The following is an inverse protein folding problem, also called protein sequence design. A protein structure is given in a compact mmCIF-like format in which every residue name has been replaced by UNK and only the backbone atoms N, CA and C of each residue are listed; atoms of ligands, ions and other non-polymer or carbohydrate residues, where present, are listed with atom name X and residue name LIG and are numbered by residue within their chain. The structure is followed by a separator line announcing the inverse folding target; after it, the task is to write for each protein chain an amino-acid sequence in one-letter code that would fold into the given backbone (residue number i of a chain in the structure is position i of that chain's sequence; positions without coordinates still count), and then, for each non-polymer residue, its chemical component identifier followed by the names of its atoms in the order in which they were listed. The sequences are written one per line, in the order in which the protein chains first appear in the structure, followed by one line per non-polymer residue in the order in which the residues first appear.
data_IF_401448575977
#
_entry.id   IF_401448575977
#
_cell.length_a   1.000
_cell.length_b   1.000
_cell.length_c   1.000
_cell.angle_alpha   90.00
_cell.angle_beta   90.00
_cell.angle_gamma   90.00
#
_symmetry.space_group_name_H-M   'P 1'
#
loop_
_entity.id
_entity.type
_entity.pdbx_description
1 polymer ?
#
# COMPACT_ATOMS: atom_id res chain seq x y z
N UNK A 1 12.85 10.14 4.13
CA UNK A 1 12.18 11.20 3.45
C UNK A 1 11.03 12.06 4.87
N UNK A 2 11.33 12.81 4.45
CA UNK A 2 10.11 13.44 5.97
C UNK A 2 9.24 13.77 5.23
N UNK A 3 7.64 13.49 6.23
CA UNK A 3 6.37 13.79 5.41
C UNK A 3 5.92 15.11 7.12
N UNK A 4 5.81 16.08 5.89
CA UNK A 4 5.48 17.47 7.61
C UNK A 4 4.13 16.99 7.95
N UNK A 5 4.14 17.88 8.87
CA UNK A 5 2.86 17.70 9.39
C UNK A 5 1.57 18.37 8.52
N UNK A 6 0.30 17.62 8.26
CA UNK A 6 -0.69 18.23 7.78
C UNK A 6 -0.44 18.10 6.43
N UNK A 7 0.77 17.14 5.69
CA UNK A 7 0.83 16.90 4.41
C UNK A 7 0.76 15.25 3.56
N UNK A 8 0.27 14.94 2.66
CA UNK A 8 0.02 13.86 2.27
C UNK A 8 0.98 13.60 1.30
N UNK A 9 1.23 12.39 0.87
CA UNK A 9 2.72 12.08 -0.18
C UNK A 9 2.27 10.51 -0.75
N UNK A 10 2.42 10.21 -1.63
CA UNK A 10 2.68 8.63 -1.91
C UNK A 10 4.08 7.93 -1.65
N UNK A 11 4.06 6.62 -1.17
CA UNK A 11 5.29 6.47 -1.13
C UNK A 11 4.94 4.59 -1.78
N UNK A 12 5.74 4.13 -1.96
CA UNK A 12 5.81 2.53 -2.61
C UNK A 12 6.71 1.46 -1.49
N UNK A 13 6.51 0.22 -1.70
CA UNK A 13 7.08 -1.05 -1.52
C UNK A 13 8.27 -1.13 -2.23
N UNK A 14 8.97 -2.12 -1.30
CA UNK A 14 10.41 -2.09 -1.69
C UNK A 14 10.14 -3.41 -2.68
N UNK A 15 9.54 -4.16 -1.98
CA UNK A 15 8.54 -5.61 -2.32
C UNK A 15 7.71 -5.10 -3.44
N UNK A 16 7.59 -6.47 -4.67
CA UNK A 16 6.52 -6.61 -5.59
C UNK A 16 5.63 -7.58 -4.91
N UNK A 17 4.61 -7.22 -4.81
CA UNK A 17 3.65 -8.40 -4.80
C UNK A 17 3.00 -9.47 -5.97
N UNK A 18 2.52 -10.35 -5.68
CA UNK A 18 2.03 -11.27 -6.54
C UNK A 18 1.21 -12.08 -6.09
N UNK A 19 -0.06 -11.98 -6.17
CA UNK A 19 -1.20 -12.84 -5.41
C UNK A 19 -2.01 -13.83 -6.58
N UNK A 20 -2.14 -15.01 -6.45
CA UNK A 20 -2.71 -15.84 -7.19
C UNK A 20 -4.14 -15.60 -7.23
N UNK A 21 -5.05 -15.79 -8.08
CA UNK A 21 -6.02 -15.81 -8.09
C UNK A 21 -7.18 -16.06 -6.86
N UNK A 22 -6.68 -17.02 -6.19
CA UNK A 22 -7.07 -17.36 -4.66
C UNK A 22 -7.24 -16.90 -3.50
N UNK A 23 -5.83 -15.99 -3.80
CA UNK A 23 -5.79 -14.89 -2.39
C UNK A 23 -6.20 -13.46 -2.56
N UNK A 24 -6.36 -12.67 -1.85
CA UNK A 24 -6.51 -11.10 -1.70
C UNK A 24 -5.45 -10.78 -0.57
N UNK A 25 -5.14 -9.51 -0.68
CA UNK A 25 -4.24 -8.73 0.69
C UNK A 25 -5.21 -7.74 1.30
N UNK A 26 -5.00 -7.41 2.31
CA UNK A 26 -5.18 -6.13 3.11
C UNK A 26 -4.19 -5.34 3.62
N UNK A 27 -3.77 -4.13 3.37
CA UNK A 27 -2.62 -3.48 4.07
C UNK A 27 -2.87 -3.21 5.14
N UNK A 28 -2.34 -3.08 6.30
CA UNK A 28 -2.30 -2.11 7.13
C UNK A 28 -0.64 -1.19 7.66
N UNK A 29 -0.85 0.20 7.96
CA UNK A 29 -0.06 0.80 8.44
C UNK A 29 0.63 0.08 9.93
N UNK A 30 1.91 -0.21 10.21
CA UNK A 30 2.49 -0.78 11.48
C UNK A 30 1.60 0.54 12.50
N UNK A 31 1.49 0.56 13.74
CA UNK A 31 1.34 0.42 14.96
C UNK A 31 2.43 1.99 15.58
N UNK A 32 3.26 1.84 15.29
CA UNK A 32 4.32 2.91 15.56
C UNK A 32 3.98 4.10 14.98
N UNK A 33 3.88 4.24 13.34
CA UNK A 33 3.27 5.04 12.58
C UNK A 33 2.48 5.44 12.85
N UNK A 34 1.37 4.71 13.20
CA UNK A 34 -0.02 4.48 13.50
C UNK A 34 -0.33 5.81 15.12
N UNK A 35 0.59 5.27 15.82
CA UNK A 35 1.29 6.43 17.00
C UNK A 35 1.47 7.48 16.67
N UNK A 36 2.52 7.99 16.09
CA UNK A 36 3.03 9.29 15.49
C UNK A 36 2.17 10.03 14.85
N UNK A 37 0.99 9.21 14.36
CA UNK A 37 -0.21 10.03 13.45
C UNK A 37 0.00 10.23 12.00
N UNK A 38 0.52 8.44 10.97
CA UNK A 38 0.75 8.56 9.93
C UNK A 38 -0.43 7.76 9.83
N UNK A 39 -0.99 8.18 8.55
CA UNK A 39 -2.45 7.36 8.21
C UNK A 39 -1.61 6.58 7.13
N UNK A 40 -2.14 5.59 6.93
CA UNK A 40 -1.73 4.85 5.10
C UNK A 40 -3.50 4.73 4.84
N UNK A 41 -3.62 4.96 3.48
CA UNK A 41 -4.31 4.66 2.54
C UNK A 41 -4.76 2.86 3.27
N UNK A 42 -5.55 2.41 3.78
CA UNK A 42 -5.88 0.86 3.96
C UNK A 42 -6.27 0.37 2.35
N UNK A 43 -5.79 -0.22 1.59
CA UNK A 43 -5.99 -1.31 0.54
C UNK A 43 -6.23 -2.32 0.54
N UNK A 44 -7.09 -2.93 0.02
CA UNK A 44 -7.21 -4.39 -0.47
C UNK A 44 -6.38 -4.62 -2.05
N UNK A 45 -6.02 -5.62 -1.67
CA UNK A 45 -5.03 -6.09 -2.70
C UNK A 45 -5.74 -7.16 -3.80
N UNK A 46 -6.35 -6.52 -4.97
CA UNK A 46 -6.84 -7.62 -5.62
C UNK A 46 -6.31 -8.89 -5.58
N UNK A 47 -7.29 -10.49 -5.96
CA UNK A 47 -6.65 -11.51 -6.32
C UNK A 47 -6.29 -11.09 -7.93
N UNK A 48 -4.63 -11.76 -8.07
CA UNK A 48 -4.29 -11.77 -9.33
C UNK A 48 -3.22 -10.63 -9.99
N UNK A 49 -3.39 -9.76 -8.65
CA UNK A 49 -2.40 -7.87 -8.60
C UNK A 49 -1.09 -9.02 -8.59
N UNK A 50 -0.27 -8.31 -9.52
CA UNK A 50 0.79 -8.00 -9.88
C UNK A 50 1.67 -7.09 -9.48
N UNK A 51 2.74 -6.14 -8.88
CA UNK A 51 3.31 -5.26 -8.70
C UNK A 51 4.09 -4.59 -7.20
N UNK A 52 4.56 -3.32 -7.71
CA UNK A 52 4.81 -3.07 -6.46
C UNK A 52 3.54 -2.16 -5.80
N UNK A 53 3.18 -2.26 -4.62
CA UNK A 53 1.81 -1.40 -4.08
C UNK A 53 2.44 0.27 -3.85
N UNK A 54 1.77 1.14 -4.88
CA UNK A 54 1.66 2.94 -4.28
C UNK A 54 0.85 2.79 -2.68
N UNK A 55 1.40 3.71 -1.98
CA UNK A 55 0.15 3.84 -0.72
C UNK A 55 0.63 5.36 -0.56
N UNK A 56 -1.15 5.91 -0.45
CA UNK A 56 -1.15 6.91 0.17
C UNK A 56 -0.82 6.78 1.54
N UNK A 57 -0.17 8.06 2.13
CA UNK A 57 -0.04 8.20 3.44
C UNK A 57 0.00 9.58 3.99
N UNK A 58 -0.33 10.03 4.47
CA UNK A 58 -0.86 11.21 5.62
C UNK A 58 -0.50 11.41 6.49
N UNK A 59 0.44 12.39 7.42
CA UNK A 59 0.53 12.95 8.66
C UNK A 59 -0.38 13.83 8.91
N UNK A 60 -1.19 13.25 10.06
CA UNK A 60 -2.19 13.94 10.99
C UNK A 60 -1.95 14.13 12.29
N UNK A 61 -0.10 14.01 12.34
CA UNK A 61 0.49 14.53 14.12
C UNK A 61 0.86 15.83 13.66
N UNK A 62 1.59 16.06 15.05
CA UNK A 62 1.74 18.06 15.04
C UNK A 62 2.94 17.99 15.22
N UNK A 63 4.06 16.43 14.42
CA UNK A 63 5.88 17.05 13.87
C UNK A 63 5.88 16.28 13.02
N UNK A 64 6.73 16.98 12.18
CA UNK A 64 7.37 16.07 11.09
C UNK A 64 7.54 14.06 10.74
N UNK A 65 7.12 13.35 10.31
CA UNK A 65 7.70 12.23 10.52
C UNK A 65 8.77 12.02 9.47
N UNK A 66 9.98 11.08 10.02
CA UNK A 66 11.05 10.91 9.40
C UNK A 66 10.68 9.14 8.77
N UNK A 67 10.69 9.58 7.29
CA UNK A 67 10.48 7.60 6.72
C UNK A 67 11.76 7.19 6.48
N UNK A 68 12.82 6.40 6.93
CA UNK A 68 13.90 6.02 6.17
C UNK A 68 13.59 5.01 5.08
N UNK A 69 14.96 5.16 4.06
CA UNK A 69 14.58 4.27 2.79
C UNK A 69 14.83 2.46 3.13
N UNK A 70 13.78 1.68 3.34
CA UNK A 70 13.99 0.32 3.36
C UNK A 70 13.26 -0.05 5.13
N UNK A 71 12.80 1.21 5.56
CA UNK A 71 12.01 0.87 6.76
C UNK A 71 10.71 0.67 6.26
N UNK A 72 10.32 -0.75 7.57
CA UNK A 72 9.28 -1.17 7.28
C UNK A 72 8.06 -0.46 7.55
N UNK A 73 6.72 -0.15 6.78
CA UNK A 73 6.33 0.83 6.81
C UNK A 73 4.60 0.34 6.90
N UNK A 74 4.35 -1.10 6.20
CA UNK A 74 2.96 -1.17 6.55
C UNK A 74 3.32 -2.77 6.96
N UNK A 75 2.15 -3.41 7.01
CA UNK A 75 1.90 -5.25 7.00
C UNK A 75 0.55 -5.37 6.39
N UNK A 76 1.24 -6.85 5.24
CA UNK A 76 -0.41 -7.19 4.75
C UNK A 76 -0.80 -8.45 5.18
N UNK A 77 -2.02 -9.04 5.10
CA UNK A 77 -2.64 -9.80 5.48
C UNK A 77 -3.44 -11.00 4.46
N UNK A 78 -2.66 -11.93 4.58
CA UNK A 78 -3.16 -12.44 3.20
C UNK A 78 -4.69 -13.26 3.41
N UNK A 79 -5.72 -13.14 2.76
CA UNK A 79 -6.97 -13.59 3.14
C UNK A 79 -7.30 -14.82 1.74
N UNK A 80 -7.43 -16.22 2.24
CA UNK A 80 -7.80 -17.12 1.44
C UNK A 80 -9.16 -17.10 1.13
N UNK A 81 -9.55 -16.88 -0.61
CA UNK A 81 -11.04 -17.60 -0.93
C UNK A 81 -11.39 -18.45 -0.87
N UNK A 82 -12.67 -18.66 -0.95
CA UNK A 82 -13.83 -19.77 -0.85
C UNK A 82 -13.36 -20.47 -2.12
N UNK A 83 -13.32 -20.27 -3.37
CA UNK A 83 -12.66 -20.35 -4.31
C UNK A 83 -11.84 -19.62 -5.49
N UNK A 84 -10.96 -19.88 -6.54
CA UNK A 84 -10.26 -18.84 -7.14
C UNK A 84 -11.30 -17.84 -7.83
N UNK A 85 -10.73 -16.05 -8.74
CA UNK A 85 -11.88 -15.58 -8.68
C UNK A 85 -11.66 -15.95 -10.32
N UNK A 86 -12.89 -15.61 -10.96
CA UNK A 86 -13.44 -16.05 -12.23
C UNK A 86 -12.59 -14.78 -13.34
N UNK A 87 -12.35 -14.02 -12.78
CA UNK A 87 -12.00 -12.10 -13.61
C UNK A 87 -10.68 -11.99 -12.18
N UNK A 88 -9.14 -12.72 -12.61
CA UNK A 88 -8.38 -11.89 -11.78
C UNK A 88 -7.93 -10.51 -11.88
N UNK A 89 -7.18 -9.58 -11.17
CA UNK A 89 -6.72 -8.62 -11.53
C UNK A 89 -6.18 -8.39 -12.75
N UNK A 90 -6.74 -7.23 -14.10
CA UNK A 90 -5.99 -6.56 -14.75
C UNK A 90 -6.42 -5.41 -14.62
N UNK A 91 -6.17 -4.78 -14.35
CA UNK A 91 -6.57 -3.10 -13.90
C UNK A 91 -5.56 -2.25 -13.91
N UNK A 92 -5.37 -1.08 -14.17
CA UNK A 92 -4.53 -0.06 -14.60
C UNK A 92 -2.96 -0.09 -13.97
N UNK A 93 -3.01 -0.58 -13.05
CA UNK A 93 -1.90 -0.59 -12.00
C UNK A 93 -1.23 -1.85 -11.93
N UNK A 94 -1.86 -2.51 -13.00
CA UNK A 94 -0.94 -3.78 -13.04
C UNK A 94 0.77 -3.98 -13.75
N UNK A 95 1.60 -4.74 -13.21
CA UNK A 95 3.30 -3.90 -12.97
C UNK A 95 3.55 -3.18 -12.47
N UNK A 96 3.07 -2.24 -11.63
CA UNK A 96 3.45 -0.91 -11.03
C UNK A 96 4.80 -1.30 -10.79
N UNK A 97 5.61 -0.21 -10.98
CA UNK A 97 7.11 0.14 -10.49
C UNK A 97 7.30 1.58 -9.90
N UNK A 98 7.43 1.79 -8.95
CA UNK A 98 7.60 2.95 -7.96
C UNK A 98 6.57 3.46 -7.78
N UNK A 99 6.42 4.54 -7.38
CA UNK A 99 5.30 5.61 -7.23
C UNK A 99 4.45 5.48 -8.24
N UNK A 100 2.93 5.15 -8.33
CA UNK A 100 2.37 5.18 -9.95
C UNK A 100 0.88 6.31 -9.12
N UNK A 101 1.19 7.80 -9.97
CA UNK A 101 -0.28 8.72 -9.80
C UNK A 101 -1.55 8.23 -10.05
N UNK A 102 -2.31 8.53 -9.16
CA UNK A 102 -3.79 8.05 -10.18
C UNK A 102 -4.09 7.96 -11.59
N UNK A 103 -4.56 6.97 -12.14
CA UNK A 103 -4.57 7.09 -13.78
C UNK A 103 -6.51 6.74 -13.76
N UNK A 104 -7.60 7.94 -12.49
CA UNK A 104 -8.99 7.62 -12.67
C UNK A 104 -9.21 7.99 -13.99
N UNK A 105 -8.81 9.15 -14.77
CA UNK A 105 -8.79 9.44 -15.93
C UNK A 105 -8.39 9.08 -16.95
#
# INVERSE_FOLDING_TARGET
MEIPSGHQTLVHTLERVELPPSIAGELFIRSSFAREGLLGSFAFVDPGFKGQLTISVANLGRRGIMISKGERIVQIVFNELDAPTSRPYSGRYQDSRGVVGSKRF
#
